data_IF_275182205700
#
_entry.id   IF_275182205700
#
_cell.length_a   1.000
_cell.length_b   1.000
_cell.length_c   1.000
_cell.angle_alpha   90.00
_cell.angle_beta   90.00
_cell.angle_gamma   90.00
#
_symmetry.space_group_name_H-M   'P 1'
#
loop_
_entity.id
_entity.type
_entity.pdbx_description
1 polymer ?
#
# COMPACT_ATOMS: atom_id res chain seq x y z
N UNK A 1 -16.45 13.85 -12.36
CA UNK A 1 -15.72 13.73 -11.28
C UNK A 1 -14.20 13.13 -11.47
N UNK A 2 -13.41 14.19 -11.56
CA UNK A 2 -11.86 13.96 -12.07
C UNK A 2 -11.14 13.09 -11.42
N UNK A 3 -11.04 11.51 -11.90
CA UNK A 3 -9.75 10.79 -11.06
C UNK A 3 -8.31 11.34 -12.10
N UNK A 4 -7.83 12.95 -11.66
CA UNK A 4 -6.71 13.69 -12.21
C UNK A 4 -5.94 14.22 -11.12
N UNK A 5 -5.22 13.33 -10.38
CA UNK A 5 -4.31 14.09 -9.56
C UNK A 5 -3.30 13.02 -9.60
N UNK A 6 -2.10 13.37 -10.47
CA UNK A 6 -1.11 12.56 -9.79
C UNK A 6 -0.53 13.41 -8.85
N UNK A 7 -1.29 12.90 -7.39
CA UNK A 7 -0.25 13.50 -6.56
C UNK A 7 0.88 13.00 -6.25
N UNK A 8 1.98 14.55 -5.65
CA UNK A 8 2.90 14.14 -4.69
C UNK A 8 2.01 13.77 -3.30
N UNK A 9 1.23 12.67 -3.31
CA UNK A 9 0.48 11.70 -2.27
C UNK A 9 1.60 11.21 -1.96
N UNK A 10 2.24 11.97 -0.50
CA UNK A 10 3.09 11.22 0.32
C UNK A 10 2.75 10.19 0.72
N UNK A 11 0.89 9.92 0.82
CA UNK A 11 -0.44 9.30 1.43
C UNK A 11 -1.17 8.19 0.81
N UNK A 12 -1.08 7.32 1.20
CA UNK A 12 -1.72 6.60 0.35
C UNK A 12 -3.01 6.04 1.25
N UNK A 13 -4.66 5.83 1.27
CA UNK A 13 -5.02 5.23 1.66
C UNK A 13 -4.80 3.33 1.80
N UNK A 14 -5.64 2.92 2.40
CA UNK A 14 -5.65 0.96 2.64
C UNK A 14 -6.67 0.62 1.69
N UNK A 15 -7.67 1.21 0.74
CA UNK A 15 -8.25 0.89 -0.24
C UNK A 15 -7.25 1.68 -2.03
N UNK A 16 -6.49 2.85 -1.74
CA UNK A 16 -6.17 2.98 -3.15
C UNK A 16 -4.84 1.80 -3.30
N UNK A 17 -3.92 1.74 -2.18
CA UNK A 17 -3.14 0.11 -2.78
C UNK A 17 -3.74 -0.76 -2.93
N UNK A 18 -4.64 -1.22 -2.21
CA UNK A 18 -5.21 -2.64 -2.75
C UNK A 18 -6.21 -2.35 -3.83
N UNK A 19 -6.89 -1.35 -4.22
CA UNK A 19 -7.29 -1.15 -6.22
C UNK A 19 -5.53 -1.14 -6.69
N UNK A 20 -4.85 -0.35 -6.35
CA UNK A 20 -3.79 -0.54 -7.14
C UNK A 20 -3.23 -1.97 -7.40
N UNK A 21 -3.12 -2.40 -5.75
CA UNK A 21 -2.67 -4.17 -5.94
C UNK A 21 -3.28 -5.32 -6.35
N UNK A 22 -4.59 -4.53 -7.04
CA UNK A 22 -6.06 -5.27 -6.92
C UNK A 22 -6.04 -6.39 -6.49
N UNK A 23 -6.00 -5.88 -5.10
CA UNK A 23 -6.16 -6.84 -3.52
C UNK A 23 -7.33 -6.44 -2.80
N UNK A 24 -7.67 -7.17 -1.88
CA UNK A 24 -8.92 -6.54 -0.94
C UNK A 24 -8.55 -5.58 0.28
N UNK A 25 -9.33 -4.60 0.25
CA UNK A 25 -8.48 -3.95 0.99
C UNK A 25 -8.50 -4.03 2.90
N UNK A 26 -9.30 -5.41 3.11
CA UNK A 26 -9.06 -6.06 4.19
C UNK A 26 -7.74 -6.44 4.45
N UNK A 27 -7.15 -6.82 3.03
CA UNK A 27 -5.39 -7.94 3.45
C UNK A 27 -4.86 -6.45 3.67
N UNK A 28 -4.84 -5.24 3.22
CA UNK A 28 -3.48 -3.87 3.53
C UNK A 28 -4.06 -3.79 4.26
N UNK A 29 -5.19 -3.75 5.62
CA UNK A 29 -5.94 -3.86 6.69
C UNK A 29 -4.88 -4.37 7.37
N UNK A 30 -4.86 -5.82 6.93
CA UNK A 30 -4.37 -7.39 7.85
C UNK A 30 -2.94 -6.29 8.37
N UNK A 31 -1.93 -5.96 7.18
CA UNK A 31 -0.80 -5.61 7.00
C UNK A 31 0.05 -4.83 7.95
N UNK A 32 -1.16 -4.00 7.73
CA UNK A 32 -1.35 -2.78 9.00
C UNK A 32 -1.04 -3.28 10.29
N UNK A 33 -2.43 -3.86 10.49
CA UNK A 33 -2.37 -4.66 11.76
C UNK A 33 -1.42 -5.64 12.36
N UNK A 34 -0.60 -6.16 11.44
CA UNK A 34 0.11 -6.96 11.23
C UNK A 34 1.79 -6.29 11.84
N UNK A 35 1.62 -5.22 11.59
CA UNK A 35 2.96 -4.47 11.98
C UNK A 35 3.95 -4.38 10.30
N UNK A 36 3.70 -5.17 9.70
CA UNK A 36 4.48 -5.16 8.46
C UNK A 36 4.29 -4.04 7.59
N UNK A 37 3.12 -2.97 7.61
CA UNK A 37 3.01 -2.26 6.67
C UNK A 37 2.76 -0.77 7.95
N UNK A 38 3.56 0.22 8.15
CA UNK A 38 3.96 1.15 8.64
C UNK A 38 3.00 2.31 8.01
N UNK A 39 1.76 2.24 9.19
CA UNK A 39 0.54 3.32 8.57
C UNK A 39 0.16 4.27 9.78
N UNK A 40 -0.07 5.39 9.69
CA UNK A 40 -0.45 6.40 10.17
C UNK A 40 -2.01 6.66 10.63
N UNK A 41 -2.36 5.82 11.79
CA UNK A 41 -3.80 6.21 12.24
C UNK A 41 -4.65 7.81 11.86
N UNK A 42 -5.55 7.86 11.15
CA UNK A 42 -6.12 9.58 10.94
C UNK A 42 -7.30 9.30 11.83
N UNK A 43 -7.86 8.15 11.59
CA UNK A 43 -9.74 7.75 12.51
C UNK A 43 -9.66 6.13 13.09
N UNK A 44 -10.62 5.81 13.57
CA UNK A 44 -11.23 4.72 14.31
C UNK A 44 -11.08 3.53 12.62
N UNK A 45 -11.14 4.30 11.32
CA UNK A 45 -10.70 3.29 10.17
C UNK A 45 -10.43 3.76 9.24
N UNK A 46 -9.98 4.67 9.27
CA UNK A 46 -8.86 5.20 8.20
C UNK A 46 -7.69 5.43 8.52
N UNK A 47 -7.12 4.30 7.68
CA UNK A 47 -5.29 4.83 7.65
C UNK A 47 -4.67 4.93 6.53
N UNK A 48 -3.00 5.92 6.60
CA UNK A 48 -2.77 6.56 6.10
C UNK A 48 -1.53 6.27 5.64
N UNK A 49 -0.90 5.60 4.92
CA UNK A 49 0.62 4.70 4.56
C UNK A 49 1.41 5.60 3.20
N UNK A 50 2.61 5.63 4.27
CA UNK A 50 3.65 6.83 3.35
C UNK A 50 3.89 5.91 2.14
N UNK A 51 4.08 6.50 1.37
CA UNK A 51 4.96 6.06 0.07
C UNK A 51 6.20 5.52 0.19
N UNK A 52 7.24 6.29 0.94
CA UNK A 52 8.36 6.14 1.57
C UNK A 52 8.49 4.26 2.46
N UNK A 53 7.33 4.67 3.04
CA UNK A 53 6.64 2.99 3.89
C UNK A 53 6.39 1.78 3.48
N UNK A 54 5.78 2.02 2.21
CA UNK A 54 5.67 1.75 0.92
C UNK A 54 6.70 1.13 0.42
N UNK A 55 7.33 1.80 -0.04
CA UNK A 55 9.15 1.54 -0.60
C UNK A 55 9.68 0.36 0.47
N UNK A 56 9.47 0.75 1.83
CA UNK A 56 10.22 0.05 3.00
C UNK A 56 9.83 -1.42 2.52
N UNK A 57 8.51 -1.47 2.45
CA UNK A 57 7.67 -3.19 2.32
C UNK A 57 8.15 -3.92 1.36
N UNK A 58 7.51 -2.99 -0.13
CA UNK A 58 7.90 -3.67 -1.13
C UNK A 58 9.67 -4.28 -1.19
N UNK A 59 10.64 -3.33 -1.01
CA UNK A 59 11.68 -4.00 -0.84
C UNK A 59 12.00 -4.76 0.37
N UNK A 60 11.75 -4.63 1.22
CA UNK A 60 11.98 -6.26 2.25
C UNK A 60 10.45 -6.86 2.53
N UNK A 61 9.78 -7.57 1.81
CA UNK A 61 8.27 -7.99 2.11
C UNK A 61 8.45 -9.13 3.01
N UNK A 62 7.61 -9.31 4.37
CA UNK A 62 7.54 -10.69 4.83
C UNK A 62 7.39 -11.96 4.06
N UNK A 63 8.29 -12.94 4.06
CA UNK A 63 8.47 -13.55 3.22
C UNK A 63 6.96 -14.64 3.18
N UNK A 64 6.00 -14.99 4.12
CA UNK A 64 4.79 -15.46 3.93
C UNK A 64 4.23 -14.55 2.61
N UNK A 65 4.22 -13.43 2.43
CA UNK A 65 3.23 -12.66 1.02
C UNK A 65 4.48 -11.85 0.09
N UNK A 66 5.84 -12.73 0.23
CA UNK A 66 6.57 -11.99 -0.94
C UNK A 66 6.62 -12.95 -1.73
N UNK A 67 6.23 -13.93 -2.02
CA UNK A 67 4.96 -14.70 -3.12
C UNK A 67 4.41 -13.85 -4.12
N UNK A 68 3.64 -13.31 -3.12
CA UNK A 68 2.11 -12.84 -4.02
C UNK A 68 2.70 -11.26 -4.19
N UNK A 69 3.70 -10.84 -3.54
CA UNK A 69 3.67 -9.47 -4.09
C UNK A 69 4.85 -9.65 -5.58
N UNK A 70 5.33 -10.75 -5.46
CA UNK A 70 6.30 -11.33 -6.40
C UNK A 70 5.15 -11.37 -7.64
N UNK A 71 4.06 -11.65 -7.68
CA UNK A 71 3.37 -12.25 -8.64
C UNK A 71 2.74 -10.63 -8.89
N UNK A 72 2.77 -9.50 -8.11
CA UNK A 72 1.90 -8.16 -9.14
C UNK A 72 3.15 -7.36 -9.75
N UNK A 73 2.51 -7.19 -10.52
CA UNK A 73 3.38 -5.92 -11.56
C UNK A 73 4.48 -5.38 -11.29
N UNK A 74 5.11 -5.16 -11.13
CA UNK A 74 6.38 -4.09 -10.94
C UNK A 74 5.89 -3.02 -11.31
N UNK A 75 5.43 -2.34 -12.15
CA UNK A 75 4.78 -1.24 -12.74
C UNK A 75 3.85 -0.59 -12.09
N UNK A 76 3.25 -1.53 -11.20
CA UNK A 76 2.33 -0.74 -10.54
C UNK A 76 2.79 -0.69 -8.75
N UNK A 77 3.91 -1.57 -8.75
CA UNK A 77 4.77 -0.98 -7.63
C UNK A 77 5.47 0.21 -7.76
N UNK A 78 5.86 0.51 -8.73
CA UNK A 78 6.75 1.86 -9.32
C UNK A 78 5.78 3.22 -9.19
N UNK A 79 4.43 2.14 -9.54
CA UNK A 79 3.19 3.87 -10.05
C UNK A 79 3.14 4.18 -8.34
N UNK A 80 2.85 3.30 -7.30
CA UNK A 80 2.90 3.38 -5.85
C UNK A 80 3.91 4.11 -5.24
N UNK A 81 5.16 3.48 -5.70
CA UNK A 81 6.36 3.97 -4.84
C UNK A 81 6.91 5.65 -5.31
N UNK A 82 6.85 6.06 -6.86
CA UNK A 82 7.72 6.85 -7.39
C UNK A 82 8.97 6.68 -7.66
#
# INVERSE_FOLDING_TARGET
MGYSARPTLDNYSCSQIAQALSLNPCTVAKWVKRGWLKAIRRSATNYLVKSRDLKRFFKNPPQSIKKRILRIDPQIIRYLVG
#
